data_IF_704205069774
#
_entry.id   IF_704205069774
#
_cell.length_a   1.000
_cell.length_b   1.000
_cell.length_c   1.000
_cell.angle_alpha   90.00
_cell.angle_beta   90.00
_cell.angle_gamma   90.00
#
_symmetry.space_group_name_H-M   'P 1'
#
loop_
_entity.id
_entity.type
_entity.pdbx_description
1 polymer ?
#
# COMPACT_ATOMS: atom_id res chain seq x y z
N UNK A 1 8.88 -32.94 -6.60
CA UNK A 1 7.69 -32.92 -6.59
C UNK A 1 6.96 -32.36 -7.95
N UNK A 2 6.77 -33.11 -9.06
CA UNK A 2 5.92 -32.30 -10.36
C UNK A 2 4.70 -31.86 -9.60
N UNK A 3 4.28 -30.34 -9.63
CA UNK A 3 3.27 -29.75 -8.83
C UNK A 3 2.79 -29.57 -10.47
N UNK A 4 1.30 -30.36 -10.71
CA UNK A 4 0.55 -30.16 -11.64
C UNK A 4 0.28 -28.64 -11.96
N UNK A 5 0.18 -28.26 -13.07
CA UNK A 5 0.63 -26.76 -13.42
C UNK A 5 -0.83 -26.77 -14.16
N UNK A 6 -2.63 -26.50 -13.53
CA UNK A 6 -3.51 -25.88 -13.17
C UNK A 6 -4.38 -25.48 -12.39
N UNK A 7 -4.21 -25.49 -11.58
CA UNK A 7 -5.27 -24.97 -10.40
C UNK A 7 -4.35 -24.92 -8.73
N UNK A 8 -4.28 -22.91 -9.36
CA UNK A 8 -4.10 -22.15 -8.49
C UNK A 8 -5.60 -22.14 -7.42
N UNK A 9 -5.49 -23.03 -6.60
CA UNK A 9 -6.20 -23.06 -4.70
C UNK A 9 -5.92 -21.92 -4.14
N UNK A 10 -6.91 -21.00 -3.89
CA UNK A 10 -6.61 -20.10 -2.57
C UNK A 10 -6.31 -20.86 -1.52
N UNK A 11 -5.48 -20.47 -0.47
CA UNK A 11 -4.94 -20.91 0.61
C UNK A 11 -6.09 -20.85 1.55
N UNK A 12 -6.72 -22.25 1.92
CA UNK A 12 -7.88 -21.97 3.05
C UNK A 12 -7.19 -22.12 4.23
N UNK A 13 -6.20 -22.56 4.80
CA UNK A 13 -5.04 -22.80 5.83
C UNK A 13 -3.83 -22.94 6.05
N UNK A 14 -3.28 -22.19 6.64
CA UNK A 14 -1.82 -22.08 6.81
C UNK A 14 -0.84 -23.67 6.70
N UNK A 15 -1.23 -24.56 6.85
CA UNK A 15 -0.91 -25.71 6.74
C UNK A 15 -0.50 -26.23 5.10
N UNK A 16 -1.39 -25.48 4.25
CA UNK A 16 -0.67 -25.52 2.49
C UNK A 16 0.31 -24.46 2.59
N UNK A 17 0.02 -23.73 3.50
CA UNK A 17 1.62 -22.72 3.04
C UNK A 17 2.91 -23.31 3.68
N UNK A 18 2.56 -23.59 4.85
CA UNK A 18 3.69 -24.28 5.45
C UNK A 18 4.02 -25.58 4.72
N UNK A 19 4.09 -26.35 4.02
CA UNK A 19 4.23 -27.39 3.23
C UNK A 19 4.73 -26.73 2.35
N UNK A 20 4.70 -26.11 1.59
CA UNK A 20 5.44 -25.24 0.51
C UNK A 20 6.96 -24.67 1.02
N UNK A 21 6.92 -24.42 2.24
CA UNK A 21 8.49 -24.10 2.58
C UNK A 21 8.55 -24.76 4.04
N UNK A 22 9.10 -26.06 3.85
CA UNK A 22 9.30 -27.09 5.10
C UNK A 22 10.84 -26.92 5.80
N UNK A 23 11.27 -26.30 5.68
CA UNK A 23 12.81 -25.64 5.71
C UNK A 23 12.92 -24.51 6.65
N UNK A 24 11.75 -23.85 7.00
CA UNK A 24 11.81 -22.60 7.63
C UNK A 24 10.98 -22.64 9.05
N UNK A 25 10.84 -21.91 9.43
CA UNK A 25 10.90 -21.73 11.65
C UNK A 25 9.58 -21.01 12.21
N UNK A 26 8.95 -21.46 13.33
CA UNK A 26 7.74 -20.91 13.57
C UNK A 26 7.25 -19.64 13.68
N UNK A 27 8.01 -18.52 13.13
CA UNK A 27 7.73 -17.33 12.61
C UNK A 27 6.95 -17.40 11.80
N UNK A 28 7.34 -17.94 10.45
CA UNK A 28 6.59 -18.20 9.40
C UNK A 28 4.93 -18.61 9.35
N UNK A 29 4.45 -19.49 10.25
CA UNK A 29 3.38 -20.43 10.79
C UNK A 29 2.48 -19.43 11.00
N UNK A 30 2.83 -18.46 11.91
CA UNK A 30 2.29 -17.18 12.48
C UNK A 30 1.56 -16.10 10.89
N UNK A 31 3.14 -15.78 10.26
CA UNK A 31 2.14 -15.23 9.40
C UNK A 31 1.39 -15.62 7.97
N UNK A 32 1.67 -16.85 7.84
CA UNK A 32 0.83 -17.42 7.55
C UNK A 32 -0.80 -17.28 7.62
N UNK A 33 -0.90 -17.56 9.24
CA UNK A 33 -1.88 -17.60 9.50
C UNK A 33 -2.73 -16.27 9.58
N UNK A 34 -1.89 -14.72 10.11
CA UNK A 34 -2.37 -14.01 9.55
C UNK A 34 -2.79 -13.17 8.44
N UNK A 35 -1.91 -13.84 7.41
CA UNK A 35 -2.29 -13.20 5.90
C UNK A 35 -3.54 -14.16 5.76
N UNK A 36 -3.92 -15.47 5.89
CA UNK A 36 -5.27 -15.91 5.64
C UNK A 36 -6.12 -15.25 6.51
N UNK A 37 -6.09 -14.58 7.36
CA UNK A 37 -7.19 -14.22 8.39
C UNK A 37 -7.36 -12.46 8.07
N UNK A 38 -5.94 -12.08 7.36
CA UNK A 38 -6.49 -10.89 6.55
C UNK A 38 -7.39 -11.00 5.11
N UNK A 39 -6.52 -12.14 4.21
CA UNK A 39 -7.41 -12.45 3.05
C UNK A 39 -8.78 -12.73 3.21
N UNK A 40 -9.30 -13.23 3.86
CA UNK A 40 -10.42 -13.80 4.44
C UNK A 40 -11.27 -12.54 4.82
N UNK A 41 -10.49 -11.34 5.49
CA UNK A 41 -11.46 -10.21 5.67
C UNK A 41 -11.42 -9.08 4.52
N UNK A 42 -10.77 -9.32 3.79
CA UNK A 42 -10.34 -8.08 2.37
C UNK A 42 -11.38 -7.55 1.88
N UNK A 43 -12.61 -8.15 1.51
CA UNK A 43 -13.61 -7.49 1.34
C UNK A 43 -14.46 -6.62 1.39
N UNK A 44 -14.30 -6.81 3.39
CA UNK A 44 -14.70 -4.91 3.91
C UNK A 44 -13.83 -3.98 3.52
N UNK A 45 -12.60 -4.34 3.02
CA UNK A 45 -11.76 -3.33 2.56
C UNK A 45 -11.86 -2.74 1.39
N UNK A 46 -12.91 -3.45 0.52
CA UNK A 46 -13.32 -2.69 -0.66
C UNK A 46 -14.06 -1.24 -0.82
N UNK A 47 -12.65 -0.23 -0.99
CA UNK A 47 -14.07 1.05 -1.56
C UNK A 47 -14.51 0.92 -2.60
N UNK A 48 -15.34 1.06 -3.48
CA UNK A 48 -16.34 1.67 -4.45
C UNK A 48 -16.52 2.80 -4.31
N UNK A 49 -16.31 3.36 -5.26
CA UNK A 49 -16.63 5.19 -5.90
C UNK A 49 -16.87 5.81 -4.60
N UNK A 50 -16.50 5.95 -3.82
CA UNK A 50 -16.51 6.17 -2.08
C UNK A 50 -16.76 7.76 -2.13
N UNK A 51 -16.46 8.97 -3.19
CA UNK A 51 -16.56 9.95 -3.31
C UNK A 51 -17.63 10.06 -4.26
N UNK A 52 -18.48 9.22 -5.20
CA UNK A 52 -19.69 9.60 -6.06
C UNK A 52 -20.93 10.28 -5.07
N UNK A 53 -21.23 10.29 -3.69
CA UNK A 53 -21.97 10.90 -2.99
C UNK A 53 -21.65 12.28 -2.28
N UNK A 54 -20.02 12.71 -2.84
CA UNK A 54 -19.77 13.43 -2.08
C UNK A 54 -18.86 15.18 -3.18
N UNK A 55 -19.13 16.19 -2.49
CA UNK A 55 -18.44 17.20 -3.49
C UNK A 55 -16.48 17.39 -3.62
N UNK A 56 -16.12 16.15 -3.40
CA UNK A 56 -14.96 16.07 -3.62
C UNK A 56 -14.42 15.57 -4.64
N UNK A 57 -13.23 16.03 -5.25
CA UNK A 57 -13.09 15.07 -6.97
C UNK A 57 -11.89 14.14 -6.68
N UNK A 58 -11.66 13.00 -7.49
CA UNK A 58 -10.53 12.63 -7.50
C UNK A 58 -9.23 13.17 -7.30
N UNK A 59 -9.01 14.24 -7.95
CA UNK A 59 -7.51 15.46 -7.87
C UNK A 59 -7.34 15.81 -6.37
N UNK A 60 -8.30 16.39 -5.87
CA UNK A 60 -8.48 16.95 -3.93
C UNK A 60 -8.26 15.80 -3.66
N UNK A 61 -8.53 14.21 -3.54
CA UNK A 61 -8.65 13.62 -2.96
C UNK A 61 -6.82 13.00 -3.25
N UNK A 62 -6.40 12.78 -4.41
CA UNK A 62 -5.11 12.41 -4.49
C UNK A 62 -3.65 13.47 -3.77
N UNK A 63 -4.22 14.91 -4.33
CA UNK A 63 -3.84 15.84 -3.26
C UNK A 63 -3.95 15.90 -2.13
N UNK A 64 -4.82 15.46 -1.65
CA UNK A 64 -4.84 14.82 0.24
C UNK A 64 -3.78 13.53 0.35
N UNK A 65 -3.49 12.77 -0.28
CA UNK A 65 -3.14 11.39 -0.12
C UNK A 65 -1.11 12.15 -0.58
N UNK A 66 -1.62 12.93 -1.28
CA UNK A 66 0.26 13.73 -1.47
C UNK A 66 0.64 14.10 -0.62
N UNK A 67 -0.04 15.15 0.43
CA UNK A 67 0.27 15.52 1.01
C UNK A 67 0.28 14.80 2.72
N UNK A 68 -0.36 13.80 2.75
CA UNK A 68 -0.13 12.79 3.87
C UNK A 68 0.75 12.30 4.21
N UNK A 69 1.45 11.70 2.55
CA UNK A 69 2.55 11.28 2.35
C UNK A 69 3.70 12.55 2.79
N UNK A 70 3.77 13.94 2.43
CA UNK A 70 4.75 14.97 3.18
C UNK A 70 4.87 14.98 4.40
N UNK A 71 3.65 15.26 5.31
CA UNK A 71 3.27 15.08 6.95
C UNK A 71 3.84 14.02 7.56
N UNK A 72 3.61 12.76 6.78
CA UNK A 72 3.77 11.33 8.00
C UNK A 72 5.62 11.15 7.91
N UNK A 73 5.95 11.52 6.61
CA UNK A 73 7.57 11.71 6.51
C UNK A 73 8.00 12.69 7.46
N UNK A 74 7.89 13.84 7.07
CA UNK A 74 8.30 14.73 8.12
C UNK A 74 8.27 14.28 9.95
N UNK A 75 7.08 13.54 10.49
CA UNK A 75 7.09 13.03 11.55
C UNK A 75 7.26 11.68 11.70
N UNK A 76 7.91 11.37 10.85
CA UNK A 76 8.43 10.02 11.01
C UNK A 76 7.99 8.87 11.37
N UNK A 77 6.16 8.94 10.73
CA UNK A 77 5.60 7.94 10.95
C UNK A 77 5.72 6.58 10.22
N UNK A 78 4.80 5.45 10.62
CA UNK A 78 5.56 4.51 10.29
C UNK A 78 4.70 4.44 8.72
N UNK A 79 5.03 3.47 7.84
CA UNK A 79 4.30 3.16 6.37
C UNK A 79 2.97 2.60 6.80
N UNK A 80 2.86 2.08 7.92
CA UNK A 80 1.53 1.24 8.35
C UNK A 80 0.35 2.49 8.56
N UNK A 81 1.28 3.26 8.94
CA UNK A 81 -0.01 4.78 9.43
C UNK A 81 -0.18 5.35 8.79
N UNK A 82 0.69 5.93 7.26
CA UNK A 82 -0.20 6.35 5.98
C UNK A 82 -1.28 5.37 5.23
N UNK A 83 -0.70 3.86 5.42
CA UNK A 83 -1.83 3.12 4.24
C UNK A 83 -3.07 3.03 5.34
N UNK A 84 -3.20 3.12 6.61
CA UNK A 84 -4.47 3.04 7.37
C UNK A 84 -4.79 4.37 7.55
N UNK A 85 -4.53 5.41 7.42
CA UNK A 85 -5.12 6.74 7.41
C UNK A 85 -5.78 6.82 6.01
N UNK A 86 -5.17 6.51 5.02
CA UNK A 86 -5.46 6.73 3.35
C UNK A 86 -6.97 5.89 3.59
N UNK A 87 -7.33 3.98 4.08
CA UNK A 87 -8.52 3.69 4.34
C UNK A 87 -9.20 4.19 5.17
N UNK A 88 -8.73 4.94 6.44
CA UNK A 88 -9.46 5.35 6.91
C UNK A 88 -10.48 6.09 6.20
N UNK A 89 -10.00 7.70 5.90
CA UNK A 89 -10.25 8.03 4.99
C UNK A 89 -11.12 7.67 3.82
N UNK A 90 -10.66 7.10 3.00
CA UNK A 90 -11.68 6.45 1.81
C UNK A 90 -12.52 5.63 2.30
N UNK A 91 -12.68 4.62 3.36
CA UNK A 91 -13.96 4.21 4.05
C UNK A 91 -14.74 5.31 4.40
N UNK A 92 -14.30 6.21 5.68
CA UNK A 92 -14.97 7.61 5.86
C UNK A 92 -16.01 8.25 4.60
N UNK A 93 -15.46 8.54 3.87
CA UNK A 93 -16.18 8.88 2.80
C UNK A 93 -16.99 7.88 2.27
N UNK A 94 -17.03 6.41 1.80
CA UNK A 94 -18.24 5.25 1.40
C UNK A 94 -18.88 5.48 2.06
N UNK A 95 -18.63 5.63 3.90
CA UNK A 95 -20.14 5.39 4.85
C UNK A 95 -20.71 6.39 5.70
N UNK A 96 -20.23 7.53 5.08
CA UNK A 96 -21.00 8.88 5.18
C UNK A 96 -22.05 8.77 4.35
N UNK A 97 -22.95 9.36 4.86
CA UNK A 97 -24.39 8.82 4.37
C UNK A 97 -24.85 10.60 3.90
N UNK A 98 -24.14 11.29 4.17
CA UNK A 98 -24.39 13.17 3.87
C UNK A 98 -23.25 13.72 2.90
N UNK A 99 -23.44 13.94 2.08
CA UNK A 99 -22.46 14.88 0.80
C UNK A 99 -21.68 15.22 2.40
N UNK A 100 -20.11 15.09 1.57
CA UNK A 100 -18.78 16.49 2.21
C UNK A 100 -18.67 16.81 1.12
N UNK A 101 -18.66 18.25 1.97
CA UNK A 101 -18.15 19.70 1.09
C UNK A 101 -16.42 19.22 1.23
N UNK A 102 -16.02 19.67 -0.26
CA UNK A 102 -14.85 19.68 -0.05
C UNK A 102 -13.42 20.44 0.76
N UNK A 103 -14.34 21.81 2.12
CA UNK A 103 -13.70 22.12 2.98
C UNK A 103 -13.34 21.74 3.94
N UNK A 104 -14.04 20.58 4.06
CA UNK A 104 -13.89 19.43 5.23
C UNK A 104 -12.67 18.81 5.02
N UNK A 105 -12.28 18.58 3.69
CA UNK A 105 -11.39 17.64 3.31
C UNK A 105 -10.16 17.95 4.42
N UNK A 106 -9.37 18.68 4.35
CA UNK A 106 -8.23 18.97 5.14
C UNK A 106 -8.49 18.39 6.74
N UNK A 107 -9.71 18.69 6.97
CA UNK A 107 -9.73 18.51 8.46
C UNK A 107 -10.08 16.69 8.65
N UNK A 108 -10.53 16.20 7.84
CA UNK A 108 -10.65 14.84 7.56
C UNK A 108 -9.48 14.22 7.46
N UNK A 109 -8.51 14.41 6.68
CA UNK A 109 -7.46 13.89 6.58
C UNK A 109 -6.58 14.23 7.61
N UNK A 110 -6.40 14.88 7.71
CA UNK A 110 -5.34 15.25 9.18
C UNK A 110 -5.67 14.43 10.43
N UNK A 111 -7.09 14.51 10.68
CA UNK A 111 -7.80 13.35 11.54
C UNK A 111 -7.59 12.07 10.95
N UNK A 112 -7.73 11.53 10.20
CA UNK A 112 -7.58 10.07 9.81
C UNK A 112 -6.00 10.06 10.00
N UNK A 113 -5.17 10.98 9.73
CA UNK A 113 -3.36 10.63 10.13
C UNK A 113 -3.65 10.68 11.77
N UNK A 114 -4.16 11.68 12.65
CA UNK A 114 -4.13 11.35 14.20
C UNK A 114 -4.97 10.32 14.38
N UNK A 115 -6.16 9.54 14.02
CA UNK A 115 -6.64 7.96 14.33
C UNK A 115 -5.47 7.17 13.62
N UNK A 116 -4.94 6.82 12.92
CA UNK A 116 -3.90 5.76 12.12
C UNK A 116 -2.37 5.86 13.38
N UNK A 117 -2.04 6.86 13.69
CA UNK A 117 -0.99 6.87 14.54
C UNK A 117 -1.06 6.29 15.61
N UNK A 118 -2.15 6.72 16.12
CA UNK A 118 -2.62 6.15 17.63
C UNK A 118 -2.56 4.64 17.79
N UNK A 119 -2.99 4.10 16.22
CA UNK A 119 -3.62 2.62 16.28
C UNK A 119 -2.13 1.97 15.75
N UNK A 120 -1.13 2.58 14.95
CA UNK A 120 -0.10 2.27 14.06
C UNK A 120 1.39 2.34 15.33
N UNK A 121 1.52 3.75 15.51
CA UNK A 121 2.72 4.22 15.98
C UNK A 121 3.16 4.09 17.56
N UNK A 122 4.44 3.71 17.89
CA UNK A 122 4.65 3.84 19.10
C UNK A 122 4.51 5.46 19.84
N UNK A 123 5.20 6.20 19.14
CA UNK A 123 4.59 7.08 19.92
C UNK A 123 3.75 8.31 18.58
N UNK A 124 2.60 7.97 18.63
CA UNK A 124 1.76 9.04 17.88
C UNK A 124 1.78 10.39 17.95
N UNK A 125 1.14 10.87 17.02
CA UNK A 125 0.99 12.13 16.65
C UNK A 125 0.47 12.99 17.84
N UNK A 126 0.81 13.84 18.75
CA UNK A 126 0.07 14.60 19.47
C UNK A 126 -1.23 15.37 19.24
N UNK A 127 -2.14 15.70 19.72
CA UNK A 127 -2.82 16.80 19.50
C UNK A 127 -2.69 18.01 19.30
N UNK A 128 -1.63 18.33 20.26
CA UNK A 128 -1.27 19.62 19.98
C UNK A 128 -0.28 20.13 18.69
N UNK A 129 0.34 18.90 18.46
CA UNK A 129 1.11 18.97 17.09
C UNK A 129 0.21 18.80 15.51
N UNK A 130 -0.60 18.35 15.98
CA UNK A 130 -2.06 18.25 14.95
C UNK A 130 -2.46 19.38 14.24
N UNK A 131 -2.82 20.49 16.22
CA UNK A 131 -3.20 21.42 16.04
C UNK A 131 -2.39 22.04 15.36
N UNK A 132 -1.24 23.11 15.82
CA UNK A 132 -0.43 23.76 15.65
C UNK A 132 0.34 23.48 14.25
N UNK A 133 0.92 22.41 14.25
CA UNK A 133 1.86 22.43 13.13
C UNK A 133 1.20 21.82 11.64
N UNK A 134 0.59 20.72 11.83
CA UNK A 134 -0.44 19.92 10.45
C UNK A 134 -1.41 20.85 10.30
N UNK A 135 -2.42 21.14 11.51
CA UNK A 135 -3.19 21.95 10.81
C UNK A 135 -3.37 23.39 10.98
N UNK A 136 -2.10 24.06 10.87
CA UNK A 136 -1.58 25.21 11.10
C UNK A 136 -2.37 26.30 11.80
N UNK A 137 -2.90 26.22 12.88
CA UNK A 137 -4.26 26.55 13.72
C UNK A 137 -5.03 26.85 13.12
N UNK A 138 -5.48 26.34 12.07
CA UNK A 138 -6.56 26.22 11.30
C UNK A 138 -8.04 25.47 11.86
N UNK A 139 -7.77 24.94 12.74
CA UNK A 139 -8.78 24.01 13.71
C UNK A 139 -8.43 24.48 14.88
N UNK A 140 -9.68 24.05 15.48
CA UNK A 140 -9.71 24.45 17.15
C UNK A 140 -9.34 22.60 17.29
N UNK A 141 -8.62 22.13 18.87
CA UNK A 141 -8.41 21.17 19.35
C UNK A 141 -9.86 20.23 19.18
N UNK A 142 -10.98 21.51 19.93
CA UNK A 142 -12.83 20.38 19.92
C UNK A 142 -13.09 20.39 18.99
N UNK A 143 -12.84 20.75 17.47
CA UNK A 143 -12.93 20.20 15.87
C UNK A 143 -12.66 19.05 15.57
N UNK A 144 -11.22 18.68 15.85
CA UNK A 144 -10.37 17.69 15.71
C UNK A 144 -10.80 16.51 16.18
N UNK A 145 -11.42 16.61 17.97
CA UNK A 145 -11.83 15.81 18.39
C UNK A 145 -13.21 15.46 18.17
N UNK A 146 -14.18 16.57 17.58
CA UNK A 146 -15.70 16.13 17.19
C UNK A 146 -15.48 15.53 15.50
N UNK A 147 -14.51 16.36 14.85
CA UNK A 147 -14.17 15.06 13.74
C UNK A 147 -13.85 13.47 14.26
N UNK A 148 -13.15 13.15 15.01
CA UNK A 148 -12.30 12.05 15.38
C UNK A 148 -13.22 11.40 15.69
N UNK A 149 -14.28 11.57 16.75
CA UNK A 149 -15.40 10.48 16.90
C UNK A 149 -16.53 10.21 15.79
N UNK A 150 -16.70 11.35 14.97
CA UNK A 150 -17.05 11.50 13.51
C UNK A 150 -16.76 9.99 13.12
N UNK A 151 -15.57 10.23 12.39
CA UNK A 151 -14.78 8.98 11.49
C UNK A 151 -14.88 7.43 12.00
N UNK A 152 -14.67 7.24 13.40
CA UNK A 152 -14.19 6.32 14.18
C UNK A 152 -15.91 5.53 14.49
N UNK A 153 -17.36 6.71 14.46
CA UNK A 153 -18.20 6.34 14.74
C UNK A 153 -18.83 5.48 13.45
N UNK A 154 -18.02 6.47 12.09
CA UNK A 154 -19.05 5.90 10.77
C UNK A 154 -18.13 4.72 10.56
N UNK A 155 -17.32 4.39 10.96
CA UNK A 155 -15.95 2.94 11.07
C UNK A 155 -16.73 1.80 12.09
N UNK A 156 -17.73 2.42 12.62
CA UNK A 156 -17.81 1.53 13.82
C UNK A 156 -16.92 0.93 14.87
N UNK A 157 -15.71 2.03 15.14
CA UNK A 157 -14.67 1.74 15.51
C UNK A 157 -14.00 0.50 15.18
N UNK A 158 -13.98 0.03 13.79
CA UNK A 158 -13.59 -0.70 12.96
C UNK A 158 -12.39 -0.16 12.15
N UNK A 159 -11.06 0.27 12.91
CA UNK A 159 -9.97 1.01 12.34
C UNK A 159 -8.98 -0.35 11.80
N UNK A 160 -8.87 -1.35 12.00
CA UNK A 160 -8.34 -2.34 11.49
C UNK A 160 -8.61 -3.30 10.40
N UNK A 161 -9.38 -2.03 9.21
CA UNK A 161 -9.69 -2.94 7.96
C UNK A 161 -8.53 -3.30 7.41
N UNK A 162 -8.40 -4.34 6.74
CA UNK A 162 -7.20 -4.54 5.92
C UNK A 162 -6.94 -3.82 4.84
N UNK A 163 -5.98 -3.64 4.62
CA UNK A 163 -5.11 -2.69 3.54
C UNK A 163 -3.56 -3.17 2.63
N UNK A 164 -3.21 -3.07 1.47
CA UNK A 164 -2.60 -3.19 0.79
C UNK A 164 -1.34 -3.63 1.51
N UNK A 165 -0.53 -2.65 2.26
CA UNK A 165 0.53 -2.94 3.17
C UNK A 165 0.60 -4.02 3.97
N UNK A 166 -0.39 -4.76 4.44
CA UNK A 166 -0.63 -5.59 5.46
C UNK A 166 -0.17 -6.85 4.75
N UNK A 167 -1.06 -6.80 3.86
CA UNK A 167 -0.75 -8.39 3.11
C UNK A 167 0.46 -8.55 2.34
N UNK A 168 1.10 -7.31 1.84
CA UNK A 168 1.99 -7.48 1.10
C UNK A 168 3.46 -7.62 2.17
N UNK A 169 3.31 -6.85 3.30
CA UNK A 169 4.43 -7.30 4.60
C UNK A 169 4.01 -9.04 5.19
N UNK A 170 3.08 -9.27 5.14
CA UNK A 170 2.74 -10.80 5.85
C UNK A 170 3.89 -11.60 4.09
N UNK A 171 3.02 -11.43 3.09
CA UNK A 171 3.50 -12.22 1.32
C UNK A 171 5.25 -11.88 1.51
N UNK A 172 5.48 -10.88 1.66
CA UNK A 172 6.98 -10.46 1.85
C UNK A 172 7.84 -11.34 2.18
N UNK A 173 7.35 -11.42 3.82
CA UNK A 173 7.71 -12.11 4.75
C UNK A 173 8.09 -13.74 4.32
N UNK A 174 6.51 -14.16 3.79
CA UNK A 174 6.35 -15.71 3.41
C UNK A 174 7.41 -15.76 2.10
N UNK A 175 7.50 -15.33 0.95
CA UNK A 175 8.25 -15.50 0.15
C UNK A 175 9.71 -15.11 0.07
N UNK A 176 9.94 -14.63 1.09
CA UNK A 176 11.72 -14.14 1.54
C UNK A 176 12.22 -13.40 0.03
N UNK A 177 11.75 -12.45 0.03
CA UNK A 177 12.53 -11.85 -1.09
C UNK A 177 13.56 -10.77 -0.46
N UNK A 178 14.41 -10.53 -2.03
CA UNK A 178 15.64 -9.47 -1.50
C UNK A 178 14.76 -8.20 -1.26
N UNK A 179 15.43 -7.26 -0.33
CA UNK A 179 15.08 -5.99 0.24
C UNK A 179 14.62 -5.13 -1.01
N UNK A 180 15.32 -5.38 -1.88
CA UNK A 180 15.53 -4.59 -2.84
C UNK A 180 13.85 -4.56 -3.96
N UNK A 181 13.38 -5.71 -3.98
CA UNK A 181 12.03 -6.09 -4.81
C UNK A 181 11.31 -5.61 -3.59
N UNK A 182 11.27 -5.85 -2.14
CA UNK A 182 10.70 -5.21 -1.38
C UNK A 182 10.25 -3.54 -1.11
N UNK A 183 11.13 -2.98 -1.22
CA UNK A 183 11.07 -1.61 -1.22
C UNK A 183 10.57 -1.32 -2.25
N UNK A 184 10.79 -1.57 -3.94
CA UNK A 184 10.71 -1.36 -5.26
C UNK A 184 8.76 -1.67 -4.86
N UNK A 185 8.05 -2.45 -4.32
CA UNK A 185 6.76 -2.69 -4.09
C UNK A 185 6.05 -1.93 -2.82
N UNK A 186 6.79 -1.79 -2.33
CA UNK A 186 6.37 -0.56 -1.57
C UNK A 186 5.86 0.43 -2.30
N UNK A 187 7.16 0.88 -2.77
CA UNK A 187 6.63 2.51 -3.78
C UNK A 187 5.47 2.38 -4.22
N UNK A 188 5.30 0.92 -5.06
CA UNK A 188 4.61 1.17 -5.97
C UNK A 188 3.44 1.16 -5.42
N UNK A 189 3.08 0.44 -4.39
CA UNK A 189 1.72 0.34 -3.26
C UNK A 189 1.30 1.90 -2.71
N UNK A 190 2.29 2.55 -2.98
CA UNK A 190 2.38 4.43 -1.99
C UNK A 190 1.84 4.85 -3.62
N UNK A 191 2.42 4.65 -4.51
CA UNK A 191 1.70 5.35 -6.09
C UNK A 191 0.65 5.15 -5.87
N UNK A 192 0.05 3.84 -5.56
CA UNK A 192 -1.48 3.44 -5.96
C UNK A 192 -2.39 3.84 -5.34
N UNK A 193 -1.98 4.43 -4.20
CA UNK A 193 -2.35 5.23 -2.84
C UNK A 193 -2.79 6.24 -3.68
N UNK A 194 -2.02 6.67 -4.40
CA UNK A 194 -2.78 8.22 -4.56
C UNK A 194 -3.63 8.14 -5.99
N UNK A 195 -4.08 7.19 -6.68
CA UNK A 195 -5.16 7.00 -7.86
C UNK A 195 -5.80 6.63 -6.70
N UNK A 196 -7.25 7.06 -7.09
CA UNK A 196 -8.14 7.32 -6.71
C UNK A 196 -9.49 5.99 -6.97
N UNK A 197 -9.30 5.31 -8.00
CA UNK A 197 -10.59 4.43 -8.74
C UNK A 197 -10.14 2.94 -9.17
N UNK A 198 -8.65 2.37 -8.44
CA UNK A 198 -8.73 1.04 -9.19
C UNK A 198 -9.31 -0.17 -8.46
N UNK A 199 -10.51 0.14 -7.33
CA UNK A 199 -11.27 -0.79 -6.99
C UNK A 199 -11.16 -1.96 -6.75
N UNK A 200 -9.53 -1.72 -6.31
CA UNK A 200 -8.72 -3.24 -6.19
C UNK A 200 -8.97 -3.84 -4.67
N UNK A 201 -8.77 -5.47 -4.91
CA UNK A 201 -8.76 -5.79 -2.98
C UNK A 201 -7.56 -5.28 -2.97
N UNK A 202 -7.04 -5.48 -1.39
CA UNK A 202 -5.54 -5.28 -0.91
C UNK A 202 -4.74 -6.32 -1.17
N UNK A 203 -5.33 -7.33 -1.58
CA UNK A 203 -3.92 -8.47 -1.98
C UNK A 203 -4.05 -8.17 -3.62
N UNK A 204 -4.98 -8.16 -4.30
CA UNK A 204 -4.73 -7.59 -5.69
C UNK A 204 -3.88 -6.76 -6.22
N UNK A 205 -3.94 -5.59 -5.08
CA UNK A 205 -2.51 -4.60 -4.90
C UNK A 205 -1.28 -4.92 -4.43
N UNK A 206 -1.06 -5.84 -3.33
CA UNK A 206 -0.08 -6.38 -3.04
C UNK A 206 0.67 -6.90 -3.97
N UNK A 207 0.13 -8.05 -4.62
CA UNK A 207 0.73 -9.09 -5.37
C UNK A 207 0.92 -8.55 -7.03
N UNK A 208 0.40 -7.78 -7.40
CA UNK A 208 0.23 -7.43 -8.54
C UNK A 208 1.32 -6.03 -8.85
N UNK A 209 1.64 -5.55 -7.25
CA UNK A 209 3.14 -4.18 -6.90
C UNK A 209 4.27 -5.25 -7.17
N UNK A 210 3.93 -6.47 -5.93
CA UNK A 210 4.95 -7.51 -5.86
C UNK A 210 5.73 -7.99 -6.95
N UNK A 211 4.64 -8.56 -8.02
CA UNK A 211 5.47 -8.53 -9.94
C UNK A 211 5.79 -7.79 -10.51
N UNK A 212 4.95 -6.58 -10.40
CA UNK A 212 6.09 -5.29 -11.16
C UNK A 212 7.20 -5.01 -10.96
N UNK A 213 7.50 -5.29 -9.74
CA UNK A 213 9.35 -4.79 -8.66
C UNK A 213 9.85 -6.10 -9.14
N UNK A 214 9.31 -6.99 -9.01
CA UNK A 214 10.19 -8.85 -9.75
C UNK A 214 10.26 -8.59 -10.98
N UNK A 215 9.90 -8.10 -11.87
CA UNK A 215 9.63 -8.33 -13.22
C UNK A 215 10.78 -7.02 -13.36
N UNK A 216 10.51 -6.19 -13.03
CA UNK A 216 11.34 -4.79 -13.15
C UNK A 216 12.75 -5.16 -12.69
N UNK A 217 12.83 -5.50 -11.57
CA UNK A 217 14.47 -5.58 -11.17
C UNK A 217 14.93 -7.44 -11.59
N UNK A 218 14.23 -8.00 -13.02
CA UNK A 218 14.33 -9.19 -13.50
C UNK A 218 14.82 -10.15 -12.63
N UNK A 219 14.23 -10.61 -11.61
CA UNK A 219 14.28 -11.54 -10.18
C UNK A 219 13.86 -12.68 -11.38
N UNK A 220 14.01 -14.05 -10.91
CA UNK A 220 13.99 -15.12 -11.71
C UNK A 220 12.58 -15.24 -11.43
N UNK A 221 11.91 -16.03 -12.09
CA UNK A 221 10.25 -16.76 -12.32
C UNK A 221 9.75 -17.30 -11.12
N UNK A 222 11.06 -18.14 -10.54
CA UNK A 222 10.74 -18.64 -9.30
C UNK A 222 10.13 -17.68 -8.18
N UNK A 223 10.63 -16.99 -8.42
CA UNK A 223 10.07 -15.40 -7.31
C UNK A 223 8.64 -15.42 -7.75
N UNK A 224 7.88 -15.02 -8.55
CA UNK A 224 6.73 -15.09 -9.48
C UNK A 224 5.84 -16.41 -9.09
N UNK A 225 5.96 -17.48 -9.35
CA UNK A 225 5.59 -18.48 -8.58
C UNK A 225 5.78 -19.16 -7.68
N UNK A 226 6.32 -18.45 -6.61
CA UNK A 226 6.15 -18.46 -5.16
C UNK A 226 4.87 -17.46 -5.10
N UNK A 227 4.95 -16.01 -5.09
CA UNK A 227 3.83 -15.25 -5.06
C UNK A 227 2.15 -15.99 -5.70
N UNK A 228 2.19 -16.00 -7.06
CA UNK A 228 0.94 -17.19 -7.21
C UNK A 228 0.77 -18.30 -6.40
N UNK A 229 1.54 -18.93 -5.88
CA UNK A 229 1.38 -20.37 -4.81
C UNK A 229 0.55 -19.87 -3.83
N UNK A 230 1.86 -18.72 -2.93
CA UNK A 230 1.15 -18.76 -2.00
C UNK A 230 0.11 -17.87 -2.18
N UNK A 231 -0.18 -16.95 -2.90
CA UNK A 231 -1.52 -15.93 -3.10
C UNK A 231 -2.93 -16.70 -3.45
N UNK A 232 -2.87 -17.44 -4.17
CA UNK A 232 -3.61 -18.15 -4.41
C UNK A 232 -4.00 -17.52 -5.84
N UNK A 233 -3.38 -16.93 -6.69
CA UNK A 233 -4.19 -16.20 -7.89
C UNK A 233 -3.26 -17.13 -9.02
N UNK A 234 -4.28 -17.35 -10.57
CA UNK A 234 -3.65 -17.80 -11.16
C UNK A 234 -2.48 -16.57 -12.30
N UNK A 235 -1.48 -16.93 -12.65
CA UNK A 235 -0.91 -15.96 -13.66
C UNK A 235 -1.70 -15.43 -14.45
N UNK A 236 -2.99 -15.48 -15.15
CA UNK A 236 -3.64 -15.00 -16.08
C UNK A 236 -4.65 -13.69 -15.10
N UNK A 237 -5.00 -14.20 -14.05
CA UNK A 237 -5.53 -12.91 -13.26
C UNK A 237 -4.72 -11.54 -12.70
N UNK A 238 -3.53 -12.33 -12.92
CA UNK A 238 -2.45 -11.36 -12.33
C UNK A 238 -1.37 -10.77 -13.29
N UNK A 239 -1.15 -11.57 -14.19
CA UNK A 239 -0.53 -10.72 -15.57
C UNK A 239 -0.80 -9.79 -16.20
N UNK A 240 -2.56 -9.80 -16.36
CA UNK A 240 -3.11 -8.49 -16.68
C UNK A 240 -3.55 -7.69 -16.12
N UNK A 241 -3.64 -7.37 -14.48
CA UNK A 241 -4.01 -6.84 -13.92
C UNK A 241 -2.24 -6.23 -13.41
N UNK A 242 -1.68 -7.07 -13.33
CA UNK A 242 0.12 -6.21 -13.16
C UNK A 242 0.65 -5.44 -14.28
N UNK A 243 0.04 -5.63 -15.85
CA UNK A 243 0.02 -4.79 -17.03
C UNK A 243 -0.44 -3.49 -16.55
N UNK A 244 -1.99 -3.79 -16.31
CA UNK A 244 -2.60 -2.66 -16.49
C UNK A 244 -2.27 -1.60 -15.34
N UNK A 245 -1.73 -2.20 -14.40
CA UNK A 245 -1.68 -1.40 -13.12
C UNK A 245 0.44 -0.34 -13.81
N UNK A 246 1.07 -1.53 -14.64
CA UNK A 246 2.60 -1.27 -14.80
C UNK A 246 2.13 -0.03 -15.85
N UNK A 247 1.28 0.14 -16.99
CA UNK A 247 1.02 1.08 -17.47
C UNK A 247 0.13 2.40 -16.87
N UNK A 248 -0.83 2.29 -16.03
CA UNK A 248 -1.05 3.17 -15.31
C UNK A 248 0.36 4.65 -14.24
N UNK A 249 1.07 3.30 -14.40
CA UNK A 249 2.17 3.48 -13.04
C UNK A 249 3.26 4.58 -14.26
N UNK A 250 3.44 4.10 -15.77
CA UNK A 250 4.27 5.24 -16.24
C UNK A 250 3.22 6.40 -16.98
N UNK A 251 2.18 6.53 -16.66
CA UNK A 251 1.47 7.48 -16.86
C UNK A 251 1.53 8.09 -15.93
N UNK A 252 2.01 8.06 -14.78
CA UNK A 252 1.83 8.46 -13.17
C UNK A 252 1.99 10.41 -13.39
N UNK A 253 3.18 10.60 -14.51
CA UNK A 253 3.93 12.38 -14.41
C UNK A 253 2.92 13.07 -14.82
N UNK A 254 2.37 12.12 -15.79
CA UNK A 254 1.36 13.46 -16.99
C UNK A 254 -0.31 13.14 -16.48
N UNK A 255 -0.44 12.21 -15.35
CA UNK A 255 -1.58 12.29 -14.91
C UNK A 255 -1.39 13.28 -13.02
N UNK A 256 -0.35 12.81 -12.42
CA UNK A 256 -0.22 13.25 -11.25
C UNK A 256 1.08 13.73 -11.09
N UNK A 257 1.91 14.70 -12.28
CA UNK A 257 3.29 15.27 -11.84
C UNK A 257 3.20 16.18 -10.84
N UNK A 258 2.27 16.28 -10.39
CA UNK A 258 2.44 17.95 -8.82
C UNK A 258 2.39 17.01 -8.29
N UNK A 259 2.02 15.56 -8.02
CA UNK A 259 2.03 14.38 -6.52
C UNK A 259 3.29 14.20 -6.21
N UNK A 260 4.94 15.17 -6.36
CA UNK A 260 5.91 14.43 -6.57
C UNK A 260 6.07 14.26 -4.86
N UNK A 261 5.68 14.05 -3.57
CA UNK A 261 5.91 13.78 -2.37
C UNK A 261 6.50 12.26 -2.16
N UNK A 262 5.89 11.27 -2.24
CA UNK A 262 5.97 10.03 -2.70
C UNK A 262 7.84 9.91 -2.74
N UNK A 263 8.56 10.24 -4.33
CA UNK A 263 9.63 10.72 -5.14
C UNK A 263 10.38 11.40 -3.68
N UNK A 264 10.09 12.50 -3.65
CA UNK A 264 11.00 13.35 -2.58
C UNK A 264 11.44 12.51 -1.30
N UNK A 265 10.12 12.16 -0.68
CA UNK A 265 10.30 11.35 0.82
C UNK A 265 10.98 10.14 1.00
N UNK A 266 11.03 9.55 0.18
CA UNK A 266 11.18 8.04 -0.02
C UNK A 266 12.52 8.03 -1.17
N UNK A 267 12.64 8.81 -1.42
CA UNK A 267 13.84 8.72 -2.19
C UNK A 267 14.42 7.95 -3.50
N UNK A 268 13.15 8.47 -4.20
CA UNK A 268 13.41 7.61 -5.79
C UNK A 268 13.03 8.62 -6.97
N UNK A 269 13.23 7.70 -7.78
CA UNK A 269 12.85 8.57 -9.18
C UNK A 269 11.72 7.28 -10.05
N UNK A 270 10.71 7.46 -10.75
CA UNK A 270 10.11 6.90 -11.58
C UNK A 270 10.98 6.93 -13.29
N UNK A 271 11.78 5.66 -13.53
CA UNK A 271 12.21 5.94 -14.39
C UNK A 271 11.01 5.09 -15.68
N UNK A 272 11.09 6.15 -16.67
CA UNK A 272 9.56 5.95 -17.62
C UNK A 272 10.32 5.48 -18.89
N UNK A 273 11.84 5.14 -19.59
CA UNK A 273 11.86 5.96 -20.88
C UNK A 273 13.60 4.59 -21.01
N UNK A 274 13.54 3.78 -20.20
CA UNK A 274 14.16 2.91 -21.22
C UNK A 274 14.51 0.99 -20.16
N UNK A 275 14.89 0.48 -21.41
CA UNK A 275 14.00 -1.23 -20.99
C UNK A 275 15.33 -1.23 -19.61
N UNK A 276 14.92 -1.66 -18.47
CA UNK A 276 15.29 -1.51 -17.09
C UNK A 276 14.59 -1.46 -15.87
N UNK A 277 15.09 -1.26 -14.48
CA UNK A 277 14.10 -1.00 -13.05
C UNK A 277 13.04 0.40 -13.69
N UNK A 278 11.91 -0.21 -12.81
CA UNK A 278 11.56 0.91 -13.07
C UNK A 278 11.34 2.10 -11.83
N UNK A 279 12.45 1.66 -10.77
CA UNK A 279 12.99 3.07 -10.28
C UNK A 279 14.36 3.46 -10.04
N UNK A 280 14.61 3.78 -9.91
CA UNK A 280 16.28 4.34 -9.67
C UNK A 280 16.27 5.49 -7.83
N UNK A 281 16.74 4.36 -6.85
CA UNK A 281 17.49 5.33 -5.96
C UNK A 281 18.20 5.91 -5.66
N UNK A 282 18.17 6.78 -4.56
CA UNK A 282 19.20 7.50 -4.89
C UNK A 282 20.38 7.11 -2.94
N UNK A 283 19.50 6.24 -3.00
CA UNK A 283 20.26 5.84 -1.37
C UNK A 283 21.28 4.91 -1.45
N UNK A 284 22.27 5.10 -1.11
CA UNK A 284 23.61 4.35 -1.71
C UNK A 284 23.99 2.81 -0.86
N UNK A 285 22.88 2.56 0.00
CA UNK A 285 22.96 0.94 0.40
C UNK A 285 21.68 0.30 -0.76
N UNK A 286 21.19 0.88 -1.18
CA UNK A 286 19.73 0.10 -2.33
C UNK A 286 20.37 0.40 -3.30
N UNK A 287 21.26 1.23 -4.27
CA UNK A 287 22.09 1.31 -5.42
C UNK A 287 22.56 0.44 -5.71
N UNK A 288 23.87 -0.33 -4.59
CA UNK A 288 24.14 -1.03 -4.17
C UNK A 288 23.84 -2.22 -4.07
N UNK A 289 22.54 -2.81 -4.08
CA UNK A 289 21.80 -4.12 -3.92
C UNK A 289 21.32 -4.22 -5.24
N UNK A 290 20.61 -2.70 -5.73
CA UNK A 290 20.30 -3.00 -7.16
C UNK A 290 20.91 -2.64 -7.85
N UNK A 291 22.33 -2.29 -8.14
CA UNK A 291 23.67 -2.96 -9.06
C UNK A 291 23.97 -4.11 -8.62
N UNK A 292 23.97 -4.88 -7.61
CA UNK A 292 24.29 -6.39 -7.88
C UNK A 292 23.26 -7.01 -8.23
N UNK A 293 21.94 -6.92 -8.23
CA UNK A 293 21.18 -7.62 -8.66
C UNK A 293 21.33 -7.14 -10.07
N UNK A 294 21.43 -6.14 -10.98
CA UNK A 294 21.61 -5.84 -12.40
C UNK A 294 22.98 -6.65 -12.79
N UNK A 295 24.28 -6.82 -11.69
CA UNK A 295 25.31 -7.55 -12.25
C UNK A 295 25.72 -8.60 -12.48
N UNK A 296 24.18 -9.97 -11.81
CA UNK A 296 23.63 -10.91 -11.87
C UNK A 296 23.35 -11.57 -13.70
N UNK A 297 23.30 -10.46 -14.20
CA UNK A 297 22.58 -10.13 -15.87
C UNK A 297 23.61 -9.88 -17.24
N UNK A 298 25.49 -9.51 -16.73
CA UNK A 298 26.15 -9.09 -17.40
C UNK A 298 26.82 -10.41 -17.63
N UNK A 299 26.66 -11.32 -16.58
CA UNK A 299 27.76 -12.68 -16.64
C UNK A 299 26.76 -14.30 -17.17
N UNK A 300 26.02 -13.98 -18.14
CA UNK A 300 25.59 -14.87 -18.92
C UNK A 300 25.50 -14.43 -20.31
#
# INVERSE_FOLDING_TARGET
MHFDTGIFHRPEDSSFITALFPHFSDTLYASADVYISIRAREQISKTVDCLANHRITPDRRSCMVNWMIEVLSQYEASLQTFFRAVKIMDKFFQLSPKSISSSKLHIIGVTCMFIASKFEDTDPLRLAIVREEIGHGKFSKEAIKKMERKIVRALEFDVAVPNCNEVFGYLSEIVEVQPAVKRTAEMILVLLQIYYNMQLLPSQEAVAAFIIAAKSLRQDDDVIKRILLVSGYSEDEVVGLADSIFRELLLFPDHYGNCQNAMRFFQFNLILRVPGPLFEFWDADLSRNQEQLLGLFNNN
#
